data_IF_713589932090
#
_entry.id   IF_713589932090
#
_cell.length_a   1.000
_cell.length_b   1.000
_cell.length_c   1.000
_cell.angle_alpha   90.00
_cell.angle_beta   90.00
_cell.angle_gamma   90.00
#
_symmetry.space_group_name_H-M   'P 1'
#
loop_
_entity.id
_entity.type
_entity.pdbx_description
1 polymer ?
#
# COMPACT_ATOMS: atom_id res chain seq x y z
N UNK A 1 -13.77 -15.31 2.58
CA UNK A 1 -12.90 -15.59 2.24
C UNK A 1 -12.52 -16.41 3.48
N UNK A 2 -12.02 -17.53 4.26
CA UNK A 2 -11.67 -19.01 4.87
C UNK A 2 -11.33 -17.95 5.88
N UNK A 3 -11.71 -17.65 7.48
CA UNK A 3 -11.62 -17.42 8.27
C UNK A 3 -9.66 -17.31 8.98
N UNK A 4 -9.33 -18.71 8.22
CA UNK A 4 -7.84 -18.65 8.09
C UNK A 4 -6.55 -18.13 7.62
N UNK A 5 -7.20 -17.34 6.53
CA UNK A 5 -6.39 -15.73 6.30
C UNK A 5 -6.05 -14.58 6.89
N UNK A 6 -7.06 -14.88 7.95
CA UNK A 6 -7.27 -13.68 8.89
C UNK A 6 -5.39 -13.13 9.46
N UNK A 7 -4.49 -14.32 10.16
CA UNK A 7 -3.22 -13.97 10.03
C UNK A 7 -2.18 -13.63 9.21
N UNK A 8 -2.72 -13.98 7.98
CA UNK A 8 -1.86 -13.58 6.93
C UNK A 8 -2.73 -12.14 6.72
N UNK A 9 -3.49 -11.92 6.14
CA UNK A 9 -4.20 -10.50 6.27
C UNK A 9 -3.47 -9.24 6.88
N UNK A 10 -3.27 -9.88 8.13
CA UNK A 10 -2.87 -9.10 9.30
C UNK A 10 -0.91 -8.92 9.66
N UNK A 11 -0.58 -10.03 8.74
CA UNK A 11 0.86 -10.41 9.09
C UNK A 11 1.25 -9.21 7.32
N UNK A 12 0.42 -8.84 5.88
CA UNK A 12 0.89 -8.52 5.06
C UNK A 12 0.15 -6.82 5.50
N UNK A 13 -0.19 -6.94 6.06
CA UNK A 13 -0.80 -5.28 6.41
C UNK A 13 -0.01 -4.75 7.91
N UNK A 14 1.29 -5.29 8.39
CA UNK A 14 2.08 -5.02 8.93
C UNK A 14 3.12 -3.89 8.47
N UNK A 15 3.62 -4.47 7.36
CA UNK A 15 4.46 -3.71 6.28
C UNK A 15 3.79 -2.37 5.95
N UNK A 16 2.60 -2.04 5.87
CA UNK A 16 1.84 -1.12 4.89
C UNK A 16 2.35 0.52 6.05
N UNK A 17 2.03 0.47 7.17
CA UNK A 17 2.59 1.58 8.17
C UNK A 17 4.22 1.98 8.12
N UNK A 18 5.03 1.05 7.72
CA UNK A 18 6.35 1.17 7.43
C UNK A 18 6.56 2.03 6.24
N UNK A 19 6.18 2.05 5.52
CA UNK A 19 5.95 2.74 4.52
C UNK A 19 5.07 4.63 4.80
N UNK A 20 4.68 4.95 5.61
CA UNK A 20 4.00 5.88 5.98
C UNK A 20 4.73 6.73 7.04
N UNK A 21 4.95 7.61 6.91
CA UNK A 21 5.46 9.18 7.32
C UNK A 21 4.59 10.73 7.65
N UNK A 22 4.91 11.36 8.27
CA UNK A 22 4.32 13.10 8.36
C UNK A 22 5.73 13.57 7.63
N UNK A 23 5.30 14.39 6.65
CA UNK A 23 6.20 14.88 5.25
C UNK A 23 6.33 16.73 6.58
N UNK A 24 7.37 17.06 6.05
CA UNK A 24 7.81 18.45 6.44
C UNK A 24 6.79 19.64 6.23
N UNK A 25 5.58 19.36 5.98
CA UNK A 25 4.32 20.28 5.61
C UNK A 25 3.03 19.59 6.54
N UNK A 26 3.89 18.94 7.25
CA UNK A 26 2.86 18.44 8.30
C UNK A 26 1.57 17.68 7.83
N UNK A 27 1.74 16.88 6.92
CA UNK A 27 1.08 16.07 6.31
C UNK A 27 1.12 14.72 6.02
N UNK A 28 0.41 13.60 5.61
CA UNK A 28 1.17 12.34 5.57
C UNK A 28 1.33 12.01 4.29
N UNK A 29 2.67 11.03 4.52
CA UNK A 29 3.18 10.64 3.19
C UNK A 29 2.97 9.24 2.91
N UNK A 30 2.54 8.62 2.19
CA UNK A 30 2.71 6.99 2.21
C UNK A 30 3.55 7.09 0.92
N UNK A 31 4.93 6.29 0.88
CA UNK A 31 6.02 6.01 0.28
C UNK A 31 5.52 5.04 -0.79
N UNK A 32 6.82 4.89 -1.58
CA UNK A 32 7.18 3.41 -2.99
C UNK A 32 6.15 2.77 -3.73
N UNK A 33 5.25 3.97 -3.72
CA UNK A 33 4.02 3.09 -4.60
C UNK A 33 3.92 3.52 -6.35
N UNK A 34 4.00 2.29 -6.84
CA UNK A 34 4.24 2.10 -7.98
C UNK A 34 2.79 2.63 -8.91
N UNK A 35 3.59 3.73 -9.69
CA UNK A 35 2.15 4.55 -10.48
C UNK A 35 1.60 3.50 -11.81
N UNK A 36 0.83 4.09 -12.30
CA UNK A 36 0.24 3.38 -13.54
C UNK A 36 1.40 2.82 -14.83
N UNK A 37 0.99 1.27 -14.53
CA UNK A 37 1.73 0.26 -15.39
C UNK A 37 0.82 -0.37 -16.57
N UNK A 38 1.82 -0.55 -17.82
CA UNK A 38 1.54 -1.10 -18.73
C UNK A 38 1.75 -2.81 -18.90
N UNK A 39 1.36 -3.19 -19.91
CA UNK A 39 1.67 -4.69 -19.86
C UNK A 39 3.91 -4.96 -20.30
N UNK A 40 4.78 -5.52 -19.78
CA UNK A 40 6.27 -5.27 -19.35
C UNK A 40 6.63 -6.85 -18.96
N UNK A 41 8.32 -6.81 -19.71
CA UNK A 41 8.86 -7.66 -19.05
C UNK A 41 9.17 -7.49 -17.63
N UNK A 42 10.41 -8.49 -16.74
CA UNK A 42 10.03 -8.34 -15.66
C UNK A 42 11.53 -6.86 -15.05
N UNK A 43 12.16 -6.69 -15.63
CA UNK A 43 12.67 -5.45 -16.01
C UNK A 43 12.00 -4.13 -15.98
N UNK A 44 10.80 -4.16 -17.10
CA UNK A 44 9.87 -3.05 -17.00
C UNK A 44 9.35 -2.74 -15.56
N UNK A 45 8.78 -4.02 -14.67
CA UNK A 45 8.18 -3.93 -14.09
C UNK A 45 9.31 -3.68 -12.57
N UNK A 46 10.57 -4.45 -12.43
CA UNK A 46 11.20 -3.52 -11.66
C UNK A 46 11.78 -1.97 -11.62
N UNK A 47 11.88 -1.58 -13.00
CA UNK A 47 12.31 -0.31 -13.18
C UNK A 47 10.53 0.79 -13.17
N UNK A 48 9.77 0.37 -12.97
CA UNK A 48 8.37 1.26 -12.53
C UNK A 48 8.65 2.53 -11.37
N UNK A 49 7.92 3.60 -12.04
CA UNK A 49 8.74 4.56 -11.42
C UNK A 49 7.69 4.56 -10.15
N UNK A 50 8.04 4.99 -9.12
CA UNK A 50 7.35 5.15 -8.35
C UNK A 50 7.08 6.58 -7.26
N UNK A 51 6.12 7.04 -6.72
CA UNK A 51 5.72 7.97 -6.16
C UNK A 51 5.39 7.61 -5.12
N UNK A 52 5.15 9.29 -4.24
CA UNK A 52 4.55 9.49 -2.80
C UNK A 52 3.02 9.76 -3.04
N UNK A 53 1.93 8.80 -2.27
CA UNK A 53 0.85 9.34 -2.51
C UNK A 53 0.35 9.30 -3.82
N UNK A 54 0.12 8.39 -4.63
CA UNK A 54 0.13 8.24 -6.10
C UNK A 54 -1.78 7.31 -5.05
N UNK A 55 -2.57 7.71 -6.55
CA UNK A 55 -3.70 7.53 -5.94
C UNK A 55 -4.26 6.07 -5.87
N UNK A 56 -3.64 5.08 -6.19
CA UNK A 56 -3.21 3.39 -6.53
C UNK A 56 -3.21 2.89 -4.72
N UNK A 57 -2.08 3.45 -4.38
CA UNK A 57 -1.24 3.41 -3.33
C UNK A 57 -2.52 4.06 -1.96
N UNK A 58 -2.86 5.36 -1.73
CA UNK A 58 -3.80 6.14 -1.09
C UNK A 58 -4.63 5.14 -1.34
N UNK A 59 -5.79 4.86 -2.51
CA UNK A 59 -7.09 4.45 -1.93
C UNK A 59 -6.75 3.07 -1.36
N UNK A 60 -5.95 2.16 -1.87
CA UNK A 60 -5.88 0.54 -1.22
C UNK A 60 -5.37 0.96 0.53
N UNK A 61 -4.88 1.94 0.72
CA UNK A 61 -4.56 2.30 2.30
C UNK A 61 -5.53 2.66 3.17
N UNK A 62 -6.85 3.51 2.40
CA UNK A 62 -7.54 4.00 3.19
C UNK A 62 -8.88 2.69 3.12
N UNK A 63 -9.01 1.85 2.15
CA UNK A 63 -9.48 0.53 2.39
C UNK A 63 -9.50 -0.28 3.18
N UNK A 64 -8.31 -0.82 3.44
CA UNK A 64 -7.32 -1.71 4.04
C UNK A 64 -7.59 -1.64 5.31
N UNK A 65 -6.95 -0.10 5.83
CA UNK A 65 -7.36 0.56 7.19
C UNK A 65 -8.82 0.02 7.55
N UNK A 66 -9.79 0.60 7.02
CA UNK A 66 -11.01 0.61 7.20
C UNK A 66 -11.46 -1.59 7.29
N UNK A 67 -10.81 -1.91 6.39
CA UNK A 67 -11.41 -3.24 6.95
C UNK A 67 -10.63 -4.13 7.54
N UNK A 68 -9.31 -3.69 8.03
CA UNK A 68 -8.70 -4.55 9.23
C UNK A 68 -9.60 -3.63 10.58
N UNK A 69 -10.01 -2.48 10.93
CA UNK A 69 -10.47 -1.86 12.00
C UNK A 69 -11.98 -3.14 12.26
N UNK A 70 -12.77 -3.21 11.14
CA UNK A 70 -13.92 -3.78 11.37
C UNK A 70 -13.79 -5.11 11.50
N UNK A 71 -12.45 -5.74 11.46
CA UNK A 71 -12.55 -7.67 11.82
C UNK A 71 -11.80 -7.57 12.85
N UNK A 72 -11.45 -6.81 14.07
CA UNK A 72 -11.08 -7.00 15.13
C UNK A 72 -12.04 -6.84 16.06
#
# INVERSE_FOLDING_TARGET
MDPAFGPVAQGGYRGVPAKVSIGPDGRTRIADVVIGASVGDARYYLECPRMDNDFHGLGVFLITNVELRSSR
#
